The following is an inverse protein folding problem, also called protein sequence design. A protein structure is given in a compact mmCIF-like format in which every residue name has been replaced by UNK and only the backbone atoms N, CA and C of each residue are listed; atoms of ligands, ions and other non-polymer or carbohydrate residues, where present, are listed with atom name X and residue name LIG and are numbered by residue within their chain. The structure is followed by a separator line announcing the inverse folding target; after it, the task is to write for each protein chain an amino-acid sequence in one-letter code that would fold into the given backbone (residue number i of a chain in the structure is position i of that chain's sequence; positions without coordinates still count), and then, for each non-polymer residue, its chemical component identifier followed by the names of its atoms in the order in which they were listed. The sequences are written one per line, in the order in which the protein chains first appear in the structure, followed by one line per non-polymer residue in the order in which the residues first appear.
data_IF_360977636970
#
_entry.id   IF_360977636970
#
_cell.length_a   1.000
_cell.length_b   1.000
_cell.length_c   1.000
_cell.angle_alpha   90.00
_cell.angle_beta   90.00
_cell.angle_gamma   90.00
#
_symmetry.space_group_name_H-M   'P 1'
#
loop_
_entity.id
_entity.type
_entity.pdbx_description
1 polymer ?
#
# COMPACT_ATOMS: atom_id res chain seq x y z
N UNK A 1 -8.89 -14.13 23.68
CA UNK A 1 -7.81 -14.30 22.38
C UNK A 1 -8.22 -14.09 21.38
N UNK A 2 -9.56 -14.84 20.78
CA UNK A 2 -9.81 -14.66 19.23
C UNK A 2 -10.78 -13.62 19.29
N UNK A 3 -11.58 -12.73 20.64
CA UNK A 3 -12.53 -12.06 20.68
C UNK A 3 -11.67 -10.71 20.41
N UNK A 4 -10.88 -10.83 20.62
CA UNK A 4 -9.42 -9.61 21.24
C UNK A 4 -8.87 -9.32 20.01
N UNK A 5 -8.64 -10.05 19.17
CA UNK A 5 -8.22 -10.13 17.72
C UNK A 5 -9.07 -9.47 16.60
N UNK A 6 -10.27 -10.48 16.52
CA UNK A 6 -11.30 -10.11 16.15
C UNK A 6 -11.91 -8.10 16.41
N UNK A 7 -11.83 -7.61 17.77
CA UNK A 7 -11.50 -6.43 18.05
C UNK A 7 -10.89 -5.61 17.13
N UNK A 8 -9.45 -6.09 17.49
CA UNK A 8 -8.81 -5.22 16.73
C UNK A 8 -8.88 -5.23 15.03
N UNK A 9 -9.03 -5.96 14.38
CA UNK A 9 -9.35 -5.85 13.15
C UNK A 9 -10.44 -4.81 12.64
N UNK A 10 -11.60 -4.79 13.99
CA UNK A 10 -12.94 -4.06 13.68
C UNK A 10 -13.12 -2.61 13.52
N UNK A 11 -12.11 -1.31 13.82
CA UNK A 11 -11.91 -0.21 13.94
C UNK A 11 -10.52 0.78 13.90
N UNK A 12 -9.37 0.30 13.76
CA UNK A 12 -8.51 1.42 13.29
C UNK A 12 -7.55 1.31 12.08
N UNK A 13 -7.96 0.17 11.14
CA UNK A 13 -6.75 0.11 10.05
C UNK A 13 -7.20 0.88 8.86
N UNK A 14 -8.96 0.78 9.00
CA UNK A 14 -9.29 0.92 7.62
C UNK A 14 -9.26 2.90 6.99
N UNK A 15 -10.05 3.37 9.15
CA UNK A 15 -9.83 4.81 8.75
C UNK A 15 -8.49 5.73 8.48
N UNK A 16 -7.22 4.72 9.16
CA UNK A 16 -5.60 5.64 8.73
C UNK A 16 -5.80 5.25 7.35
N UNK A 17 -5.86 4.15 6.60
CA UNK A 17 -5.72 4.10 5.20
C UNK A 17 -6.62 5.41 4.29
N UNK A 18 -7.64 5.16 4.94
CA UNK A 18 -8.51 6.55 4.45
C UNK A 18 -8.00 8.20 4.59
N UNK A 19 -7.58 8.15 5.97
CA UNK A 19 -6.91 9.76 5.81
C UNK A 19 -5.64 9.75 5.32
N UNK A 20 -4.79 8.68 5.04
CA UNK A 20 -3.88 9.01 4.29
C UNK A 20 -3.63 8.92 3.08
N UNK A 21 -4.80 8.53 2.35
CA UNK A 21 -5.49 8.78 0.46
C UNK A 21 -6.08 10.20 0.81
N UNK A 22 -6.80 10.77 1.61
CA UNK A 22 -7.49 12.04 1.51
C UNK A 22 -6.40 13.19 2.23
N UNK A 23 -5.46 13.14 2.66
CA UNK A 23 -4.40 13.64 3.23
C UNK A 23 -3.28 13.66 1.87
N UNK A 24 -2.84 12.43 1.02
CA UNK A 24 -2.28 12.72 -0.44
C UNK A 24 -2.89 13.24 -1.02
N UNK A 25 -4.45 13.46 -1.22
CA UNK A 25 -5.24 14.22 -2.39
C UNK A 25 -4.99 15.34 -1.71
N UNK A 26 -5.25 16.04 -0.67
CA UNK A 26 -5.18 17.51 -0.48
C UNK A 26 -3.96 17.52 -0.81
N UNK A 27 -2.80 17.11 0.19
CA UNK A 27 -1.21 17.42 -0.45
C UNK A 27 -1.04 17.87 -1.44
N UNK A 28 -1.37 16.90 -2.33
CA UNK A 28 -1.47 17.03 -4.25
C UNK A 28 -1.82 18.16 -4.82
N UNK A 29 -3.29 18.21 -4.16
CA UNK A 29 -4.08 19.50 -4.95
C UNK A 29 -2.80 20.62 -4.06
N UNK A 30 -3.02 20.93 -3.07
CA UNK A 30 -2.26 22.01 -2.73
C UNK A 30 -0.74 22.71 -3.28
N UNK A 31 -0.22 21.50 -3.86
CA UNK A 31 0.95 21.64 -4.77
C UNK A 31 1.01 22.09 -5.99
N UNK A 32 -0.04 21.11 -6.36
CA UNK A 32 -0.53 22.53 -7.80
C UNK A 32 -1.40 23.54 -7.53
N UNK A 33 -2.09 24.17 -6.25
CA UNK A 33 -2.55 25.46 -6.33
C UNK A 33 -0.67 26.69 -6.36
N UNK A 34 0.13 25.77 -5.47
CA UNK A 34 1.63 26.88 -5.54
C UNK A 34 2.38 26.90 -6.52
N UNK A 35 2.33 26.16 -7.80
CA UNK A 35 3.09 25.94 -8.79
C UNK A 35 3.74 25.18 -8.66
N UNK A 36 4.40 24.15 -7.68
CA UNK A 36 5.37 23.42 -7.17
C UNK A 36 5.28 21.95 -7.65
N UNK A 37 3.84 21.82 -8.13
CA UNK A 37 3.88 20.43 -8.97
C UNK A 37 4.66 20.07 -9.66
N UNK A 38 5.61 20.90 -10.63
CA UNK A 38 6.26 20.31 -11.36
C UNK A 38 7.65 20.02 -11.04
N UNK A 39 8.11 20.20 -9.78
CA UNK A 39 9.29 19.77 -8.79
C UNK A 39 8.79 18.41 -7.82
N UNK A 40 7.57 18.62 -7.11
CA UNK A 40 7.79 17.75 -6.37
C UNK A 40 6.51 16.94 -6.45
N UNK A 41 6.13 15.65 -6.44
CA UNK A 41 4.84 14.53 -6.95
C UNK A 41 4.71 14.06 -5.64
N UNK A 42 3.68 14.14 -5.43
CA UNK A 42 2.81 12.98 -4.23
C UNK A 42 2.45 11.99 -4.63
N UNK A 43 2.47 10.43 -4.46
CA UNK A 43 2.08 9.29 -5.24
C UNK A 43 2.17 8.44 -3.62
N UNK A 44 0.76 8.12 -3.91
CA UNK A 44 0.39 7.08 -3.02
C UNK A 44 0.31 5.37 -3.45
N UNK A 45 1.15 4.85 -2.36
CA UNK A 45 1.62 3.36 -3.19
C UNK A 45 1.06 2.46 -2.06
N UNK A 46 0.01 1.30 -2.38
CA UNK A 46 0.02 -0.05 -1.86
C UNK A 46 1.12 -0.72 -2.24
N UNK A 47 1.77 -1.47 -1.81
CA UNK A 47 2.90 -2.47 -2.03
C UNK A 47 2.00 -3.55 -2.15
N UNK A 48 0.62 -3.91 -1.96
CA UNK A 48 0.27 -5.21 -1.89
C UNK A 48 0.11 -6.08 -0.79
N UNK A 49 0.02 -6.98 -0.11
CA UNK A 49 0.24 -7.93 0.51
C UNK A 49 1.90 -8.50 0.49
N UNK A 50 2.40 -7.84 1.29
CA UNK A 50 4.14 -8.29 1.69
C UNK A 50 4.29 -8.70 2.73
N UNK A 51 5.26 -9.96 2.54
CA UNK A 51 5.84 -10.72 4.10
C UNK A 51 6.83 -9.81 4.25
N UNK A 52 6.29 -9.25 5.70
CA UNK A 52 6.60 -8.48 6.61
C UNK A 52 6.57 -8.59 8.21
N UNK A 53 7.48 -8.08 9.16
CA UNK A 53 7.24 -8.02 10.72
C UNK A 53 6.33 -7.05 11.12
N UNK A 54 5.00 -6.54 10.20
CA UNK A 54 4.23 -5.97 10.68
C UNK A 54 3.04 -6.85 11.19
N UNK A 55 3.41 -8.24 10.82
CA UNK A 55 2.25 -9.04 11.78
C UNK A 55 3.14 -9.11 13.54
N UNK A 56 3.93 -9.12 13.91
CA UNK A 56 4.64 -9.56 14.98
C UNK A 56 4.28 -9.43 16.25
N UNK A 57 2.98 -8.83 16.07
CA UNK A 57 2.03 -8.86 17.62
C UNK A 57 1.17 -10.13 17.38
N UNK A 58 0.74 -10.67 16.25
CA UNK A 58 -0.01 -11.80 15.74
C UNK A 58 0.62 -13.26 16.21
N UNK A 59 -0.01 -14.26 17.17
CA UNK A 59 0.95 -15.28 16.86
C UNK A 59 1.50 -16.20 16.10
N UNK A 60 2.44 -16.70 16.12
CA UNK A 60 3.39 -17.10 15.06
C UNK A 60 3.01 -18.13 14.42
N UNK A 61 1.68 -19.06 15.15
CA UNK A 61 1.45 -20.23 13.87
C UNK A 61 -0.28 -19.37 13.10
N UNK A 62 -0.25 -18.24 13.84
CA UNK A 62 -1.26 -17.77 12.89
C UNK A 62 -0.72 -16.74 11.69
N UNK A 63 0.15 -16.60 11.71
CA UNK A 63 1.27 -15.71 10.75
C UNK A 63 1.48 -16.99 9.80
N UNK A 64 2.15 -17.65 10.15
CA UNK A 64 2.82 -19.09 9.24
C UNK A 64 0.95 -19.84 8.16
N UNK A 65 0.42 -19.78 9.14
CA UNK A 65 -0.72 -20.29 8.52
C UNK A 65 -1.40 -19.20 7.18
N UNK A 66 -1.31 -17.68 7.47
CA UNK A 66 -1.64 -16.80 7.00
C UNK A 66 -0.80 -16.64 5.81
N UNK A 67 0.45 -16.56 5.66
CA UNK A 67 1.12 -16.52 5.14
C UNK A 67 1.16 -17.84 3.87
N UNK A 68 0.97 -18.93 4.56
CA UNK A 68 1.04 -20.20 3.69
C UNK A 68 -0.16 -20.37 2.61
N UNK A 69 -1.44 -19.89 3.19
CA UNK A 69 -2.79 -19.61 2.70
C UNK A 69 -2.29 -18.62 1.39
N UNK A 70 -2.01 -16.87 1.72
CA UNK A 70 -1.68 -16.44 0.90
C UNK A 70 -0.47 -16.98 -0.28
N UNK A 71 0.52 -17.34 0.20
CA UNK A 71 1.47 -17.72 -0.75
C UNK A 71 0.77 -18.57 -1.81
N UNK A 72 -0.50 -19.62 -1.55
CA UNK A 72 -0.81 -20.40 -2.39
C UNK A 72 -2.12 -19.30 -3.64
N UNK A 73 -2.73 -18.80 -2.99
CA UNK A 73 -2.98 -18.06 -3.55
C UNK A 73 -2.55 -16.73 -4.61
N UNK A 74 -1.03 -17.33 -4.61
CA UNK A 74 -0.53 -15.99 -5.17
C UNK A 74 -0.18 -14.45 -4.43
N UNK A 75 -1.17 -14.42 -3.67
CA UNK A 75 -0.71 -13.21 -3.09
C UNK A 75 -0.08 -12.29 -2.16
N UNK A 76 0.89 -13.37 -1.42
CA UNK A 76 1.92 -13.12 -0.97
C UNK A 76 3.30 -12.69 -1.67
N UNK A 77 3.70 -11.47 -1.91
CA UNK A 77 4.82 -11.27 -2.24
C UNK A 77 5.88 -10.83 -1.48
N UNK A 78 7.17 -10.95 -1.80
CA UNK A 78 8.19 -10.79 -1.15
C UNK A 78 8.66 -9.75 -0.78
N UNK A 79 9.60 -9.12 0.25
CA UNK A 79 9.88 -8.03 0.88
C UNK A 79 10.55 -7.31 -0.40
N UNK A 80 11.26 -7.64 -1.32
CA UNK A 80 11.79 -6.88 -2.53
C UNK A 80 11.03 -6.44 -3.29
N UNK A 81 10.11 -6.98 -3.61
CA UNK A 81 9.20 -7.01 -4.76
C UNK A 81 8.08 -5.73 -4.23
N UNK A 82 8.05 -5.68 -2.85
CA UNK A 82 7.44 -4.43 -2.20
C UNK A 82 8.17 -3.44 -2.15
N UNK A 83 9.65 -3.63 -2.01
CA UNK A 83 10.47 -2.32 -1.72
C UNK A 83 10.12 -1.51 -3.38
N UNK A 84 10.98 -2.61 -4.28
CA UNK A 84 10.88 -2.71 -6.22
C UNK A 84 9.38 -1.33 -6.04
N UNK A 85 8.21 -1.51 -5.89
CA UNK A 85 7.09 -0.97 -6.29
C UNK A 85 6.90 0.54 -5.45
N UNK A 86 7.42 0.68 -3.99
CA UNK A 86 7.75 1.84 -3.85
C UNK A 86 9.21 2.40 -4.61
N UNK A 87 10.04 1.87 -4.58
CA UNK A 87 11.09 2.64 -5.44
C UNK A 87 10.47 3.06 -7.08
N UNK A 88 9.92 2.46 -7.80
CA UNK A 88 9.68 2.60 -9.18
C UNK A 88 8.05 3.65 -9.25
N UNK A 89 7.79 3.55 -8.02
CA UNK A 89 6.67 4.42 -7.96
C UNK A 89 7.33 5.65 -7.29
N UNK A 90 8.09 6.38 -6.46
CA UNK A 90 8.83 7.79 -6.15
C UNK A 90 9.93 7.89 -7.35
N UNK A 91 10.46 6.89 -8.44
CA UNK A 91 11.20 7.40 -9.58
C UNK A 91 9.84 7.90 -10.77
N UNK A 92 8.29 7.51 -10.07
CA UNK A 92 7.99 7.95 -11.53
C UNK A 92 7.45 9.51 -11.73
N UNK A 93 7.64 10.01 -13.00
CA UNK A 93 7.71 11.65 -14.05
C UNK A 93 6.69 11.88 -12.82
N UNK A 94 7.16 13.41 -12.57
CA UNK A 94 5.88 14.09 -12.10
C UNK A 94 4.32 14.52 -12.28
N UNK A 95 4.35 14.07 -14.00
CA UNK A 95 2.77 13.61 -14.27
C UNK A 95 2.03 13.10 -13.62
N UNK A 96 2.51 11.87 -13.01
CA UNK A 96 2.12 10.99 -12.74
C UNK A 96 1.58 11.11 -10.73
N UNK A 97 1.72 12.48 -10.53
CA UNK A 97 1.62 12.96 -8.91
C UNK A 97 -0.37 13.20 -9.34
N UNK A 98 -0.62 12.60 -7.73
CA UNK A 98 -2.18 12.57 -7.20
C UNK A 98 -2.57 11.07 -7.27
N UNK A 99 -1.70 9.97 -8.06
CA UNK A 99 -2.41 8.79 -8.56
C UNK A 99 -2.47 7.75 -7.49
N UNK A 100 -2.74 6.72 -7.33
CA UNK A 100 -2.72 5.66 -6.39
C UNK A 100 -2.36 4.37 -7.12
N UNK A 101 -1.03 4.27 -6.85
CA UNK A 101 -0.54 3.12 -7.37
C UNK A 101 -0.80 1.55 -6.74
N UNK A 102 -1.54 0.49 -7.22
CA UNK A 102 -1.60 -0.89 -6.68
C UNK A 102 -0.44 -1.73 -7.10
N UNK A 103 0.51 -2.16 -6.76
CA UNK A 103 1.33 -3.07 -6.99
C UNK A 103 0.88 -4.82 -6.92
N UNK A 104 1.26 -5.08 -8.14
CA UNK A 104 1.25 -6.89 -8.06
C UNK A 104 1.36 -7.34 -8.96
N UNK A 105 2.66 -8.13 -8.99
CA UNK A 105 3.12 -9.40 -9.56
C UNK A 105 2.38 -10.34 -9.99
N UNK A 106 1.16 -10.31 -10.70
CA UNK A 106 0.71 -11.71 -11.58
C UNK A 106 1.09 -12.26 -12.67
N UNK A 107 0.76 -13.51 -13.72
CA UNK A 107 1.12 -13.45 -14.85
C UNK A 107 0.62 -12.54 -16.05
N UNK A 108 -0.44 -11.60 -15.96
CA UNK A 108 -1.03 -10.28 -16.14
C UNK A 108 -0.34 -9.09 -15.84
N UNK A 109 0.51 -8.22 -15.81
CA UNK A 109 1.28 -7.35 -14.87
C UNK A 109 0.71 -6.53 -15.54
N UNK A 110 0.02 -5.43 -14.64
CA UNK A 110 -1.05 -4.90 -14.95
C UNK A 110 -0.78 -3.58 -13.80
N UNK A 111 -0.04 -2.68 -13.64
CA UNK A 111 -0.33 -1.36 -13.18
C UNK A 111 -1.58 -1.13 -13.16
N UNK A 112 -2.03 -0.87 -11.73
CA UNK A 112 -3.62 -0.09 -12.12
C UNK A 112 -3.12 0.82 -11.25
N UNK A 113 -3.72 2.14 -12.34
CA UNK A 113 -3.57 3.60 -11.61
C UNK A 113 -5.09 3.78 -11.40
N UNK A 114 -5.45 4.09 -10.29
CA UNK A 114 -6.82 4.58 -9.40
C UNK A 114 -6.09 6.11 -9.36
N UNK A 115 -7.05 7.53 -9.92
CA UNK A 115 -6.96 8.56 -9.73
C UNK A 115 -7.59 8.70 -8.26
N UNK A 116 -7.35 9.14 -7.26
CA UNK A 116 -7.91 10.25 -6.28
C UNK A 116 -8.99 11.09 -6.55
#
# INVERSE_FOLDING_TARGET
MLEYLLHRLHSPPKAMIMFLLLFSYELHHQLGLMDISRHVSVITVDPGVVESNIMREVPPCLCSLAFKVLRRLCLLQSPEVGISSILDSALAPPETSGVYFFWWKGPDCQLFYAFL
#
